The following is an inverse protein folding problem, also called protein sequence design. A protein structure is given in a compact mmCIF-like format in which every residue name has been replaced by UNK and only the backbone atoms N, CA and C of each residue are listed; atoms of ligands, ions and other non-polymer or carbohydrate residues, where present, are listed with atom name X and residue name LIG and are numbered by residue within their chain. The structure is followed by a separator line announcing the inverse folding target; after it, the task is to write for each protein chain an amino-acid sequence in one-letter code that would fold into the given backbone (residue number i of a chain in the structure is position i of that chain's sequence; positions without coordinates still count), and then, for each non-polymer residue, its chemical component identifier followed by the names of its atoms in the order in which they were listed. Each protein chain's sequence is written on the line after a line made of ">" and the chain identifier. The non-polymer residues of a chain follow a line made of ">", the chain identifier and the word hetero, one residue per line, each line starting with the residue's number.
data_IF_361775569850
#
_entry.id   IF_361775569850
#
_cell.length_a   1.000
_cell.length_b   1.000
_cell.length_c   1.000
_cell.angle_alpha   90.00
_cell.angle_beta   90.00
_cell.angle_gamma   90.00
#
_symmetry.space_group_name_H-M   'P 1'
#
loop_
_entity.id
_entity.type
_entity.pdbx_description
1 polymer ?
#
# COMPACT_ATOMS: atom_id res chain seq x y z
N UNK A 1 29.83 -22.85 4.21
CA UNK A 1 28.75 -23.12 4.94
C UNK A 1 27.70 -22.00 5.64
N UNK A 2 28.55 -21.00 6.85
CA UNK A 2 27.90 -20.61 7.89
C UNK A 2 28.20 -18.39 6.80
N UNK A 3 28.94 -18.46 5.81
CA UNK A 3 29.54 -17.22 5.34
C UNK A 3 28.51 -16.97 4.55
N UNK A 4 28.57 -17.98 3.27
CA UNK A 4 27.53 -18.18 2.08
C UNK A 4 26.28 -18.00 2.22
N UNK A 5 25.60 -18.51 3.32
CA UNK A 5 24.34 -18.51 3.49
C UNK A 5 24.07 -17.09 3.99
N UNK A 6 24.75 -16.39 4.80
CA UNK A 6 25.00 -14.44 5.13
C UNK A 6 24.82 -13.90 3.97
N UNK A 7 25.97 -14.16 2.81
CA UNK A 7 26.02 -13.34 1.77
C UNK A 7 25.20 -13.59 0.92
N UNK A 8 24.36 -14.69 0.99
CA UNK A 8 22.91 -15.28 0.22
C UNK A 8 21.82 -14.18 0.84
N UNK A 9 22.14 -13.90 1.77
CA UNK A 9 20.78 -13.31 2.81
C UNK A 9 20.86 -12.05 2.04
N UNK A 10 22.56 -10.95 2.51
CA UNK A 10 22.29 -9.82 2.09
C UNK A 10 21.61 -9.87 0.26
N UNK A 11 22.18 -10.76 -0.36
CA UNK A 11 21.97 -10.52 -1.96
C UNK A 11 20.61 -10.48 -2.07
N UNK A 12 20.01 -11.39 -1.36
CA UNK A 12 18.28 -11.34 -1.25
C UNK A 12 17.82 -9.95 -0.51
N UNK A 13 18.28 -9.63 0.50
CA UNK A 13 17.91 -8.00 0.47
C UNK A 13 18.04 -6.71 -0.25
N UNK A 14 18.91 -6.89 -1.23
CA UNK A 14 19.54 -5.93 -1.86
C UNK A 14 18.41 -6.24 -3.13
N UNK A 15 18.21 -7.30 -3.35
CA UNK A 15 17.28 -7.66 -4.41
C UNK A 15 15.58 -7.29 -4.13
N UNK A 16 14.97 -7.09 -2.61
CA UNK A 16 14.16 -6.83 -2.57
C UNK A 16 14.00 -5.11 -2.76
N UNK A 17 14.84 -4.84 -1.76
CA UNK A 17 15.02 -3.08 -1.83
C UNK A 17 15.09 -2.59 -2.79
N UNK A 18 14.98 -3.53 -4.02
CA UNK A 18 15.07 -2.71 -5.57
C UNK A 18 13.33 -2.82 -6.29
N UNK A 19 12.91 -3.44 -5.37
CA UNK A 19 11.36 -3.53 -5.97
C UNK A 19 10.70 -3.76 -7.08
N UNK A 20 10.20 -3.15 -7.62
CA UNK A 20 9.92 -3.79 -9.09
C UNK A 20 10.62 -2.93 -10.25
N UNK A 21 12.06 -2.68 -9.95
CA UNK A 21 13.25 -2.09 -10.66
C UNK A 21 13.54 -0.40 -11.07
N UNK A 22 14.45 -0.40 -11.96
CA UNK A 22 15.29 1.08 -11.96
C UNK A 22 14.14 1.59 -12.81
N UNK A 23 13.95 1.09 -14.10
CA UNK A 23 12.76 1.71 -14.76
C UNK A 23 11.93 1.95 -14.23
N UNK A 24 11.02 1.21 -13.65
CA UNK A 24 9.53 1.60 -12.82
C UNK A 24 9.56 2.90 -11.70
N UNK A 25 11.27 2.54 -10.94
CA UNK A 25 10.98 3.51 -9.84
C UNK A 25 11.29 4.84 -10.57
N UNK A 26 11.91 4.89 -11.82
CA UNK A 26 12.20 6.42 -12.45
C UNK A 26 11.34 7.03 -13.39
N UNK A 27 10.07 5.93 -13.69
CA UNK A 27 9.09 6.36 -13.83
C UNK A 27 8.10 6.85 -13.19
N UNK A 28 8.08 6.28 -11.58
CA UNK A 28 7.79 6.97 -10.58
C UNK A 28 7.83 8.02 -10.19
N UNK A 29 9.16 8.22 -10.03
CA UNK A 29 9.88 9.90 -9.73
C UNK A 29 9.10 10.77 -10.87
N UNK A 30 9.39 10.71 -12.10
CA UNK A 30 8.60 11.17 -13.11
C UNK A 30 7.36 11.89 -13.08
N UNK A 31 6.68 11.08 -12.43
CA UNK A 31 5.37 11.55 -11.93
C UNK A 31 5.27 12.29 -10.95
N UNK A 32 6.27 12.96 -10.17
CA UNK A 32 6.41 13.01 -8.39
C UNK A 32 6.05 12.89 -7.86
N UNK A 33 6.35 11.41 -7.95
CA UNK A 33 5.55 10.54 -6.69
C UNK A 33 7.47 10.01 -6.00
N UNK A 34 7.40 9.65 -4.68
CA UNK A 34 8.29 8.77 -4.20
C UNK A 34 8.05 6.76 -4.33
N UNK A 35 9.00 6.19 -4.07
CA UNK A 35 8.47 4.96 -3.85
C UNK A 35 8.16 4.62 -2.31
N UNK A 36 7.48 3.34 -2.17
CA UNK A 36 7.39 2.98 -1.01
C UNK A 36 8.34 3.19 -0.13
N UNK A 37 9.61 2.77 -0.37
CA UNK A 37 10.46 2.90 0.89
C UNK A 37 10.94 4.34 0.94
N UNK A 38 11.48 4.78 0.02
CA UNK A 38 11.66 6.41 0.23
C UNK A 38 10.22 6.95 1.18
N UNK A 39 9.25 6.95 1.15
CA UNK A 39 7.91 7.46 1.86
C UNK A 39 8.19 6.99 3.62
N UNK A 40 8.76 5.89 3.87
CA UNK A 40 8.72 5.45 5.07
C UNK A 40 10.18 6.06 6.06
N UNK A 41 11.16 6.10 5.05
CA UNK A 41 12.57 7.26 5.33
C UNK A 41 12.32 8.53 5.77
N UNK A 42 11.24 8.86 4.85
CA UNK A 42 10.87 10.28 5.15
C UNK A 42 9.74 10.37 6.51
N UNK A 43 9.02 9.48 6.77
CA UNK A 43 7.98 9.50 7.59
C UNK A 43 8.49 9.25 8.85
N UNK A 44 9.54 8.13 9.24
CA UNK A 44 10.05 7.59 10.09
C UNK A 44 11.61 8.38 10.71
N UNK A 45 11.79 8.53 12.02
CA UNK A 45 12.91 9.06 12.84
C UNK A 45 14.05 8.11 12.03
N UNK A 46 15.49 8.83 11.24
CA UNK A 46 16.58 8.22 10.63
C UNK A 46 17.20 7.25 11.36
N UNK A 47 16.83 5.93 10.78
CA UNK A 47 17.52 4.49 11.30
C UNK A 47 16.51 3.64 12.35
N UNK A 48 15.46 4.54 12.40
CA UNK A 48 14.22 3.54 13.31
C UNK A 48 13.63 2.45 12.24
N UNK A 49 13.67 2.30 11.60
CA UNK A 49 12.62 1.66 10.72
C UNK A 49 13.12 0.18 11.04
N UNK A 50 12.41 -0.69 10.98
CA UNK A 50 12.61 -2.36 11.26
C UNK A 50 11.26 -3.13 10.15
N UNK A 51 11.88 -3.21 9.23
CA UNK A 51 11.18 -4.20 8.03
C UNK A 51 10.66 -5.63 8.86
N UNK A 52 9.23 -5.94 8.87
CA UNK A 52 8.67 -7.06 8.78
C UNK A 52 8.05 -7.57 7.55
N UNK A 53 8.55 -9.29 7.75
CA UNK A 53 7.70 -9.81 6.61
C UNK A 53 8.84 -9.67 4.88
N UNK A 54 9.83 -9.13 5.11
CA UNK A 54 10.40 -8.25 3.59
C UNK A 54 10.49 -9.73 2.80
N UNK A 55 10.36 -10.33 3.23
CA UNK A 55 10.47 -11.99 2.42
C UNK A 55 9.41 -12.36 1.78
N UNK A 56 8.67 -12.27 2.33
CA UNK A 56 7.15 -12.58 2.26
C UNK A 56 7.19 -12.35 0.07
N UNK A 57 6.57 -13.50 -0.79
CA UNK A 57 6.53 -13.80 -1.78
C UNK A 57 4.90 -14.44 -2.32
N UNK A 58 4.26 -14.37 -3.31
CA UNK A 58 3.40 -14.46 -3.97
C UNK A 58 2.65 -15.88 -3.96
N UNK A 59 1.64 -16.31 -3.85
CA UNK A 59 1.29 -18.01 -3.54
C UNK A 59 0.71 -18.39 -4.92
N UNK A 60 -0.20 -17.69 -5.57
CA UNK A 60 -0.81 -18.08 -6.29
C UNK A 60 -0.14 -18.15 -7.80
N UNK A 61 -0.29 -19.06 -8.98
CA UNK A 61 0.05 -19.51 -10.45
C UNK A 61 -0.74 -19.00 -11.55
N UNK A 62 -1.99 -18.57 -11.18
CA UNK A 62 -3.10 -18.19 -12.18
C UNK A 62 -2.33 -17.49 -13.37
N UNK A 63 -3.17 -17.01 -14.42
CA UNK A 63 -2.37 -15.83 -15.62
C UNK A 63 -1.07 -15.59 -15.65
N UNK A 64 -0.13 -16.49 -15.40
CA UNK A 64 1.43 -16.22 -15.55
C UNK A 64 2.06 -15.72 -14.31
N UNK A 65 1.14 -15.70 -12.94
CA UNK A 65 1.93 -15.13 -11.88
C UNK A 65 2.99 -15.95 -11.02
N UNK A 66 3.03 -17.23 -11.59
CA UNK A 66 4.21 -18.31 -11.33
C UNK A 66 5.52 -17.38 -12.10
N UNK A 67 5.54 -16.72 -13.13
CA UNK A 67 6.58 -16.36 -13.73
C UNK A 67 6.99 -14.76 -13.61
N UNK A 68 6.50 -14.43 -12.66
CA UNK A 68 6.38 -13.13 -12.10
C UNK A 68 7.30 -12.84 -10.98
N UNK A 69 8.17 -12.00 -10.73
CA UNK A 69 8.85 -11.52 -10.07
C UNK A 69 8.16 -10.37 -9.35
N UNK A 70 7.68 -10.74 -7.96
CA UNK A 70 6.58 -9.64 -7.10
C UNK A 70 7.54 -9.51 -5.87
N UNK A 71 8.53 -8.41 -5.78
CA UNK A 71 9.51 -9.14 -4.29
C UNK A 71 8.31 -8.10 -3.28
N UNK A 72 8.23 -8.43 -2.22
CA UNK A 72 8.01 -8.28 -0.67
C UNK A 72 6.10 -8.35 -0.91
N UNK A 73 5.52 -8.42 -2.30
CA UNK A 73 4.17 -9.06 -2.92
C UNK A 73 3.96 -7.33 -3.10
N UNK A 74 4.64 -6.28 -3.21
CA UNK A 74 3.64 -4.94 -3.49
C UNK A 74 3.69 -4.53 -2.23
N UNK A 75 4.34 -4.56 -0.94
CA UNK A 75 4.24 -3.89 -0.07
C UNK A 75 5.12 -3.86 1.12
N UNK A 76 5.13 -2.72 1.28
CA UNK A 76 6.71 -2.51 2.71
C UNK A 76 6.21 -2.40 4.32
N UNK A 77 6.00 -3.15 4.87
CA UNK A 77 5.46 -3.44 6.27
C UNK A 77 6.57 -3.22 7.73
N UNK A 78 6.59 -2.40 8.62
CA UNK A 78 7.19 -2.67 9.68
C UNK A 78 6.90 -1.40 10.60
N UNK A 79 7.45 -1.73 11.35
CA UNK A 79 7.41 -0.15 12.76
C UNK A 79 9.01 0.34 13.17
N UNK A 80 8.64 1.83 13.41
CA UNK A 80 9.55 2.52 13.66
C UNK A 80 9.23 3.77 15.16
N UNK A 81 9.62 4.78 14.36
CA UNK A 81 9.42 5.97 15.43
C UNK A 81 9.33 7.49 14.93
N UNK A 82 8.35 7.92 15.30
CA UNK A 82 7.73 9.37 14.70
C UNK A 82 8.44 10.12 16.08
N UNK A 83 9.30 11.07 16.11
CA UNK A 83 9.56 12.00 16.89
C UNK A 83 9.43 11.09 18.71
N UNK A 84 10.35 9.57 18.25
CA UNK A 84 10.86 8.87 19.44
C UNK A 84 9.71 8.06 19.58
N UNK A 85 8.32 8.28 19.09
CA UNK A 85 7.15 7.92 19.53
C UNK A 85 6.70 6.35 18.81
N UNK A 86 6.66 4.92 18.83
CA UNK A 86 6.33 4.06 18.12
C UNK A 86 5.32 3.93 17.60
N UNK A 87 5.57 3.82 16.21
CA UNK A 87 4.56 3.25 14.85
C UNK A 87 4.57 2.25 14.24
N UNK A 88 3.31 1.40 14.17
CA UNK A 88 3.67 0.75 12.91
C UNK A 88 3.33 1.54 11.28
N UNK A 89 3.94 0.94 9.85
CA UNK A 89 3.64 1.34 8.97
C UNK A 89 3.75 0.10 7.81
N UNK A 90 2.03 0.75 7.10
CA UNK A 90 2.77 -0.16 6.05
C UNK A 90 2.64 1.22 4.25
N UNK A 91 3.51 0.66 3.57
CA UNK A 91 3.58 1.54 2.12
C UNK A 91 3.27 0.47 0.82
N UNK A 92 2.25 0.60 0.11
CA UNK A 92 2.50 -0.26 -1.25
C UNK A 92 2.81 0.66 -2.13
N UNK A 93 3.90 -0.12 -2.80
CA UNK A 93 4.72 0.28 -3.80
C UNK A 93 3.75 -0.27 -5.16
N UNK A 94 3.67 0.73 -5.73
CA UNK A 94 3.14 0.75 -7.29
C UNK A 94 4.09 0.74 -8.31
N UNK A 95 5.45 0.27 -8.10
CA UNK A 95 6.26 -0.24 -9.09
C UNK A 95 5.96 -1.98 -8.99
N UNK A 96 5.53 -2.62 -7.99
CA UNK A 96 4.86 -3.71 -8.13
C UNK A 96 3.82 -4.27 -8.18
N UNK A 97 3.38 -4.39 -10.01
CA UNK A 97 2.29 -4.58 -10.73
C UNK A 97 1.17 -3.85 -10.05
N UNK A 98 1.69 -2.67 -10.14
CA UNK A 98 0.87 -1.32 -9.81
C UNK A 98 0.64 -1.27 -8.50
N UNK A 99 0.93 -1.88 -7.30
CA UNK A 99 0.46 -2.16 -5.96
C UNK A 99 -0.60 -2.20 -5.96
N UNK A 100 -1.47 -3.77 -6.28
CA UNK A 100 -2.46 -4.32 -6.44
C UNK A 100 -2.46 -4.91 -5.12
N UNK A 101 -3.45 -5.66 -4.49
CA UNK A 101 -3.17 -6.01 -3.55
C UNK A 101 -3.79 -7.42 -3.96
N UNK A 102 -2.91 -8.53 -3.60
CA UNK A 102 -3.30 -10.13 -3.41
C UNK A 102 -3.44 -10.48 -1.83
N UNK A 103 -3.38 -11.56 -2.17
CA UNK A 103 -3.46 -12.97 -0.72
C UNK A 103 -2.21 -12.12 0.21
N UNK A 104 -1.08 -12.29 -0.40
CA UNK A 104 -0.01 -12.37 0.75
C UNK A 104 0.40 -10.62 1.13
N UNK A 105 0.24 -9.77 0.10
CA UNK A 105 0.19 -8.31 0.05
C UNK A 105 -0.82 -8.29 1.65
N UNK A 106 -2.24 -8.54 1.19
CA UNK A 106 -3.25 -8.25 2.10
C UNK A 106 -2.93 -9.20 3.37
N UNK A 107 -2.01 -9.95 3.90
CA UNK A 107 -1.42 -11.02 4.97
C UNK A 107 -1.05 -9.77 5.68
N UNK A 108 0.18 -9.68 4.61
CA UNK A 108 1.53 -8.33 5.14
C UNK A 108 0.79 -7.04 6.18
N UNK A 109 -0.24 -6.60 5.07
CA UNK A 109 -1.08 -5.41 5.95
C UNK A 109 -1.73 -5.81 7.26
N UNK A 110 -2.55 -6.99 7.00
CA UNK A 110 -3.10 -7.55 8.06
C UNK A 110 -2.48 -7.98 9.14
N UNK A 111 -1.30 -8.63 9.23
CA UNK A 111 -0.27 -8.79 10.42
C UNK A 111 0.20 -7.40 10.71
N UNK A 112 0.45 -7.05 10.19
CA UNK A 112 1.25 -5.28 10.62
C UNK A 112 -0.13 -4.48 11.17
N UNK A 113 -1.09 -4.57 11.46
CA UNK A 113 -2.71 -4.24 11.84
C UNK A 113 -2.90 -4.91 13.27
N UNK A 114 -2.79 -6.04 13.08
CA UNK A 114 -2.55 -7.07 14.58
C UNK A 114 -1.28 -6.89 15.55
N UNK A 115 -0.43 -6.53 14.80
CA UNK A 115 0.98 -5.87 15.51
C UNK A 115 0.71 -4.34 16.01
N UNK A 116 0.55 -3.48 15.68
CA UNK A 116 0.38 -2.38 16.22
C UNK A 116 -0.89 -2.48 17.09
N UNK A 117 -2.34 -3.07 17.02
CA UNK A 117 -3.20 -3.47 18.30
C UNK A 117 -2.59 -3.62 19.23
N UNK A 118 -2.05 -4.55 19.01
CA UNK A 118 -1.15 -5.96 19.70
C UNK A 118 -0.42 -4.75 20.77
N UNK A 119 0.68 -4.14 20.21
CA UNK A 119 1.80 -3.08 21.08
C UNK A 119 0.56 -1.62 21.35
N UNK A 120 -0.63 -1.11 20.97
CA UNK A 120 -0.96 -0.16 21.13
C UNK A 120 -0.35 1.10 20.69
N UNK A 121 -0.03 0.32 19.44
CA UNK A 121 0.60 1.80 18.74
C UNK A 121 -0.42 2.11 17.52
N UNK A 122 0.06 3.79 17.18
CA UNK A 122 -0.62 4.16 15.97
C UNK A 122 -0.28 3.48 14.60
N UNK A 123 -0.57 3.56 13.51
CA UNK A 123 -0.32 2.51 12.33
C UNK A 123 -1.09 3.80 11.30
N UNK A 124 0.14 3.57 10.24
CA UNK A 124 0.37 4.67 9.24
C UNK A 124 0.38 3.71 7.83
N UNK A 125 -1.08 4.03 7.19
CA UNK A 125 -0.87 3.31 5.81
C UNK A 125 -0.33 4.19 5.06
N UNK A 126 0.58 3.98 4.14
CA UNK A 126 0.78 4.96 2.88
C UNK A 126 0.33 4.12 1.26
N UNK A 127 -1.01 4.40 1.32
CA UNK A 127 -1.52 4.07 0.33
C UNK A 127 -1.15 4.20 -1.08
N UNK A 128 -1.31 3.46 -2.02
CA UNK A 128 -0.73 3.78 -3.81
C UNK A 128 -0.88 1.96 -4.93
N UNK A 129 -2.13 2.16 -4.33
CA UNK A 129 -2.15 1.07 -5.35
C UNK A 129 -3.64 1.39 -6.83
N UNK A 130 -3.47 0.92 -8.01
CA UNK A 130 -3.74 0.21 -8.46
C UNK A 130 -5.97 -0.51 -8.31
N UNK A 131 -5.79 -0.94 -6.93
CA UNK A 131 -7.01 -2.00 -6.72
C UNK A 131 -6.75 -3.75 -6.39
N UNK A 132 -7.57 -4.05 -6.63
CA UNK A 132 -7.34 -5.90 -6.32
C UNK A 132 -6.37 -6.45 -7.69
N UNK A 133 -5.87 -7.37 -7.07
CA UNK A 133 -4.71 -8.39 -8.30
C UNK A 133 -6.03 -8.74 -8.85
N UNK A 134 -6.36 -8.64 -10.04
CA UNK A 134 -7.44 -9.49 -10.55
C UNK A 134 -7.18 -10.76 -10.84
N UNK A 135 -5.90 -10.94 -11.20
CA UNK A 135 -5.38 -12.20 -11.64
C UNK A 135 -5.57 -13.57 -10.23
N UNK A 136 -5.45 -12.92 -9.13
CA UNK A 136 -5.46 -13.91 -7.88
C UNK A 136 -7.57 -14.34 -7.35
N UNK A 137 -8.32 -13.04 -8.01
CA UNK A 137 -9.66 -13.69 -7.69
C UNK A 137 -10.29 -13.24 -6.29
N UNK A 138 -10.65 -14.02 -5.89
CA UNK A 138 -11.17 -14.38 -4.38
C UNK A 138 -10.22 -13.69 -3.56
N UNK A 139 -8.68 -14.44 -3.35
CA UNK A 139 -7.72 -14.36 -2.52
C UNK A 139 -7.49 -12.96 -2.24
N UNK A 140 -7.12 -11.95 -3.04
CA UNK A 140 -7.33 -10.45 -3.17
C UNK A 140 -8.38 -10.21 -2.29
N UNK A 141 -9.74 -10.48 -2.86
CA UNK A 141 -10.67 -10.03 -1.77
C UNK A 141 -11.16 -10.19 -0.85
N UNK A 142 -10.68 -11.31 -0.54
CA UNK A 142 -10.22 -11.99 1.13
C UNK A 142 -9.28 -11.00 2.31
N UNK A 143 -8.30 -10.48 1.33
CA UNK A 143 -7.38 -9.48 1.60
C UNK A 143 -7.98 -8.56 2.07
N UNK A 144 -8.24 -7.70 1.08
CA UNK A 144 -9.32 -6.95 1.47
C UNK A 144 -10.16 -6.40 3.23
N UNK A 145 -10.89 -7.93 2.78
CA UNK A 145 -11.76 -8.70 3.85
C UNK A 145 -11.07 -8.36 5.17
N UNK A 146 -10.40 -9.12 5.19
CA UNK A 146 -8.94 -9.33 6.59
C UNK A 146 -8.20 -7.58 7.18
N UNK A 147 -7.91 -6.86 5.94
CA UNK A 147 -7.86 -5.64 6.18
C UNK A 147 -9.13 -4.77 6.55
N UNK A 148 -10.06 -4.82 6.48
CA UNK A 148 -10.94 -4.18 6.87
C UNK A 148 -11.73 -4.21 8.15
N UNK A 149 -11.61 -5.69 8.30
CA UNK A 149 -11.95 -6.42 9.68
C UNK A 149 -11.40 -5.84 10.67
N UNK A 150 -9.56 -5.89 10.31
CA UNK A 150 -8.95 -5.20 11.98
C UNK A 150 -9.23 -3.44 11.61
N UNK A 151 -9.00 -2.70 10.44
CA UNK A 151 -9.06 -1.42 10.71
C UNK A 151 -10.62 -1.31 11.47
N UNK A 152 -11.71 -2.12 11.15
CA UNK A 152 -12.80 -2.15 12.09
C UNK A 152 -12.41 -2.74 14.04
N UNK A 153 -11.73 -3.37 14.33
CA UNK A 153 -11.36 -3.57 15.68
C UNK A 153 -10.70 -2.54 16.37
N UNK A 154 -9.48 -1.74 15.07
CA UNK A 154 -8.85 -0.94 15.81
C UNK A 154 -9.52 0.40 15.90
N UNK A 155 -10.83 0.50 15.21
CA UNK A 155 -11.19 1.79 15.48
C UNK A 155 -11.87 2.55 17.05
N UNK A 156 -11.05 3.36 17.61
CA UNK A 156 -10.72 4.00 18.71
C UNK A 156 -9.99 3.20 19.54
N UNK A 157 -9.49 2.19 19.23
CA UNK A 157 -8.35 1.73 20.20
C UNK A 157 -7.63 1.91 20.00
N UNK A 158 -6.74 2.25 18.62
CA UNK A 158 -4.99 2.61 18.09
C UNK A 158 -5.46 3.46 16.90
N UNK A 159 -4.38 4.90 16.55
CA UNK A 159 -5.00 5.94 15.67
C UNK A 159 -4.27 5.22 14.56
N UNK A 160 -5.26 5.15 13.71
CA UNK A 160 -4.96 4.94 11.97
C UNK A 160 -5.30 5.70 11.23
N UNK A 161 -3.89 6.46 10.42
CA UNK A 161 -4.16 7.41 9.86
C UNK A 161 -3.68 6.59 8.42
N UNK A 162 -4.60 7.22 7.03
CA UNK A 162 -4.22 6.75 6.03
C UNK A 162 -3.88 8.13 5.20
N UNK A 163 -2.23 7.93 4.21
CA UNK A 163 -1.69 9.05 3.06
C UNK A 163 -1.86 8.39 1.99
N UNK A 164 -3.04 9.36 1.34
CA UNK A 164 -3.13 8.89 -0.14
C UNK A 164 -2.35 9.43 -1.03
N UNK A 165 -0.95 8.52 -1.93
CA UNK A 165 0.28 9.51 -2.53
C UNK A 165 0.13 7.84 -3.69
N UNK A 166 -1.05 8.06 -4.51
CA UNK A 166 -1.30 7.33 -5.45
C UNK A 166 -2.30 7.12 -5.75
N UNK A 167 -2.44 6.71 -6.93
CA UNK A 167 -4.28 5.85 -7.23
C UNK A 167 -4.81 5.25 -5.87
N UNK A 168 -6.04 5.05 -5.45
CA UNK A 168 -6.62 4.12 -4.87
C UNK A 168 -8.15 4.19 -5.30
N UNK A 169 -7.87 2.77 -5.88
CA UNK A 169 -9.63 2.38 -6.66
C UNK A 169 -9.81 0.84 -6.31
N UNK A 170 -10.82 1.28 -5.99
CA UNK A 170 -12.02 -0.43 -6.42
C UNK A 170 -12.35 -0.65 -4.23
N UNK A 171 -11.13 -1.56 -3.95
CA UNK A 171 -11.92 -2.22 -2.72
C UNK A 171 -10.75 -1.02 -2.04
N UNK A 172 -9.41 -1.03 -2.87
CA UNK A 172 -8.34 -0.03 -1.55
C UNK A 172 -9.24 1.37 -1.20
N UNK A 173 -10.38 1.64 -1.08
CA UNK A 173 -10.69 2.62 -0.44
C UNK A 173 -11.47 3.22 0.65
N UNK A 174 -12.09 1.71 0.86
CA UNK A 174 -12.57 0.99 2.18
C UNK A 174 -11.37 1.30 3.66
N UNK A 175 -10.55 0.93 2.91
CA UNK A 175 -9.58 0.86 4.63
C UNK A 175 -9.02 2.36 4.98
N UNK A 176 -9.23 3.43 4.33
CA UNK A 176 -8.64 4.69 4.45
C UNK A 176 -10.37 5.13 5.03
N UNK A 177 -11.35 4.91 4.68
CA UNK A 177 -12.48 5.71 4.51
C UNK A 177 -12.93 4.88 6.46
N UNK A 178 -12.39 3.73 7.05
CA UNK A 178 -12.34 3.03 8.35
C UNK A 178 -11.84 3.93 9.28
N UNK A 179 -10.65 4.09 8.68
CA UNK A 179 -9.93 4.57 9.58
C UNK A 179 -10.21 5.97 10.03
N UNK A 180 -9.35 6.59 11.47
CA UNK A 180 -9.76 7.71 12.05
C UNK A 180 -9.13 8.93 10.72
N UNK A 181 -7.95 9.31 10.02
CA UNK A 181 -7.78 9.94 9.61
C UNK A 181 -7.64 9.84 7.89
N UNK A 182 -7.49 10.89 6.84
CA UNK A 182 -7.13 10.49 6.00
C UNK A 182 -6.44 12.07 5.21
N UNK A 183 -5.14 11.70 4.89
CA UNK A 183 -4.51 13.21 4.30
C UNK A 183 -3.84 12.41 2.47
N UNK A 184 -4.33 13.19 1.99
CA UNK A 184 -3.97 13.05 0.61
C UNK A 184 -3.16 14.29 0.37
N UNK A 185 -2.14 13.67 -1.19
CA UNK A 185 -1.28 14.43 -1.12
C UNK A 185 -2.24 15.33 -2.92
N UNK A 186 -1.30 16.28 -2.75
CA UNK A 186 -2.22 17.66 -4.11
C UNK A 186 -1.47 17.04 -5.60
N UNK A 187 -0.55 16.01 -5.28
CA UNK A 187 -0.36 15.48 -6.77
C UNK A 187 -1.54 15.29 -7.66
N UNK A 188 -1.54 15.82 -8.98
CA UNK A 188 -2.73 14.98 -10.23
C UNK A 188 -2.76 13.58 -10.31
N UNK A 189 -1.65 13.19 -9.87
CA UNK A 189 -1.92 11.32 -10.13
C UNK A 189 -2.22 10.70 -8.89
N UNK A 190 -2.83 11.37 -7.80
CA UNK A 190 -3.04 10.67 -6.80
C UNK A 190 -4.84 10.92 -6.31
N UNK A 191 -5.70 10.03 -6.11
CA UNK A 191 -6.95 9.92 -6.38
C UNK A 191 -7.65 8.98 -5.56
N UNK A 192 -9.02 8.87 -5.28
CA UNK A 192 -9.01 7.64 -4.74
C UNK A 192 -10.55 7.86 -5.35
N UNK A 193 -11.50 6.86 -5.63
CA UNK A 193 -12.52 5.99 -6.00
C UNK A 193 -13.20 4.95 -5.90
N UNK A 194 -14.42 4.58 -5.61
CA UNK A 194 -14.78 2.74 -5.54
C UNK A 194 -14.82 2.83 -7.23
N UNK A 195 -15.19 3.44 -8.01
CA UNK A 195 -15.42 3.14 -9.39
C UNK A 195 -14.78 4.33 -9.99
N UNK A 196 -14.02 3.36 -11.40
CA UNK A 196 -12.94 4.58 -12.28
C UNK A 196 -13.88 5.24 -13.58
N UNK A 197 -13.58 6.07 -13.65
CA UNK A 197 -13.67 7.07 -14.77
C UNK A 197 -14.28 6.19 -16.28
N UNK A 198 -13.54 4.88 -16.63
CA UNK A 198 -13.94 4.29 -17.43
C UNK A 198 -15.82 3.53 -18.07
N UNK A 199 -15.65 2.95 -16.14
CA UNK A 199 -16.89 2.62 -16.25
C UNK A 199 -18.31 3.24 -15.88
N UNK A 200 -17.82 4.85 -15.61
CA UNK A 200 -18.64 5.89 -15.16
C UNK A 200 -19.72 6.16 -16.80
N UNK A 201 -18.21 6.32 -17.24
CA UNK A 201 -18.34 6.82 -18.84
C UNK A 201 -19.61 5.57 -19.59
N UNK A 202 -18.45 4.33 -19.44
CA UNK A 202 -19.85 3.34 -20.36
C UNK A 202 -21.46 2.69 -19.48
N UNK A 203 -21.51 3.49 -18.34
CA UNK A 203 -23.05 2.98 -17.60
C UNK A 203 -23.48 4.38 -17.81
N UNK A 204 -22.90 5.34 -17.15
CA UNK A 204 -23.88 6.76 -17.29
C UNK A 204 -23.95 7.99 -18.29
N UNK A 205 -22.63 7.78 -19.42
CA UNK A 205 -22.54 8.38 -20.64
C UNK A 205 -21.52 9.58 -19.75
N UNK A 206 -21.41 9.72 -18.70
CA UNK A 206 -20.01 11.03 -18.41
C UNK A 206 -19.23 10.73 -18.34
N UNK A 207 -18.55 11.75 -18.63
CA UNK A 207 -17.04 11.90 -19.12
C UNK A 207 -16.29 12.93 -17.47
N UNK A 208 -15.62 12.30 -16.74
CA UNK A 208 -14.70 12.85 -15.82
C UNK A 208 -13.47 12.45 -15.95
N UNK A 209 -12.29 12.98 -15.40
CA UNK A 209 -11.03 12.92 -15.30
C UNK A 209 -11.03 11.91 -14.09
N UNK A 210 -9.55 11.47 -13.74
CA UNK A 210 -9.25 10.85 -12.23
C UNK A 210 -9.24 11.59 -11.34
N UNK A 211 -9.09 13.05 -11.76
CA UNK A 211 -8.26 13.85 -10.49
C UNK A 211 -9.90 14.83 -10.16
N UNK A 212 -10.38 14.67 -11.20
CA UNK A 212 -11.71 15.14 -10.95
C UNK A 212 -13.03 14.96 -10.38
N UNK A 213 -13.11 13.63 -10.33
CA UNK A 213 -13.86 12.43 -9.62
C UNK A 213 -12.97 12.33 -8.44
N UNK A 214 -12.16 11.87 -7.84
CA UNK A 214 -11.54 11.27 -7.10
C UNK A 214 -10.11 11.76 -6.12
N UNK A 215 -9.67 13.63 -7.11
CA UNK A 215 -8.64 14.26 -6.42
C UNK A 215 -8.88 15.10 -4.80
N UNK A 216 -8.29 15.71 -4.25
CA UNK A 216 -7.70 16.20 -2.80
C UNK A 216 -9.27 17.00 -3.00
N UNK A 217 -9.40 17.83 -3.86
CA UNK A 217 -10.56 18.87 -3.65
C UNK A 217 -11.83 18.23 -3.98
N UNK A 218 -12.21 17.19 -4.06
CA UNK A 218 -13.40 16.60 -4.62
C UNK A 218 -13.56 15.89 -3.16
N UNK A 219 -12.51 15.19 -2.35
CA UNK A 219 -12.79 14.55 -1.38
C UNK A 219 -13.17 15.90 -0.06
N UNK A 220 -11.92 16.59 0.40
CA UNK A 220 -11.88 17.56 1.10
C UNK A 220 -12.87 18.62 1.02
N UNK A 221 -13.36 19.06 -0.14
CA UNK A 221 -14.69 19.89 -0.31
C UNK A 221 -15.88 19.48 -0.49
N UNK A 222 -15.95 18.55 -1.06
CA UNK A 222 -17.30 18.24 -1.55
C UNK A 222 -17.69 16.70 -0.87
N UNK A 223 -16.96 15.60 -0.80
CA UNK A 223 -17.52 14.23 -0.27
C UNK A 223 -17.32 14.56 1.17
N UNK A 224 -16.64 14.89 1.89
CA UNK A 224 -16.06 15.28 3.44
C UNK A 224 -15.04 14.18 3.71
N UNK A 225 -14.70 13.66 2.83
CA UNK A 225 -13.64 12.45 3.14
C UNK A 225 -11.63 13.05 3.56
#
# INVERSE_FOLDING_TARGET
>A
MRKELIEDLYRRKEKIKQMGGRERIEKQHEQGKLTARERIELLLDPGSFVEVNPFVEKRNIDFGLDRMDLPADGVVTGYGTVDGRPVAVFAQDFTVMGGSLGEMHGFKIAYILDFAMKLGIPVVGLNDSGGARIQEGVDALKGYGDIFYRNTLASGVIPQISVIMGPCAGGAVYSPAIGDFIVMTKNPNCYMFITGPQVIKTVTGEEVSSFDLGGWQAHAMRSGN
#
